data_IF_680501172133
#
_entry.id   IF_680501172133
#
_cell.length_a   1.000
_cell.length_b   1.000
_cell.length_c   1.000
_cell.angle_alpha   90.00
_cell.angle_beta   90.00
_cell.angle_gamma   90.00
#
_symmetry.space_group_name_H-M   'P 1'
#
loop_
_entity.id
_entity.type
_entity.pdbx_description
1 polymer ?
#
# COMPACT_ATOMS: atom_id res chain seq x y z
N UNK A 1 21.96 5.33 -19.02
CA UNK A 1 21.43 5.90 -18.15
C UNK A 1 20.73 6.34 -18.96
N UNK A 2 19.17 6.06 -19.37
CA UNK A 2 17.98 6.35 -20.05
C UNK A 2 17.30 7.48 -18.72
N UNK A 3 17.73 8.93 -19.60
CA UNK A 3 17.37 10.53 -19.00
C UNK A 3 15.49 10.21 -19.58
N UNK A 4 14.76 9.92 -18.18
CA UNK A 4 13.52 10.65 -18.54
C UNK A 4 12.96 11.77 -18.75
N UNK A 5 12.38 11.72 -19.84
CA UNK A 5 11.83 13.58 -20.40
C UNK A 5 10.56 13.91 -19.56
N UNK A 6 10.49 15.32 -19.47
CA UNK A 6 9.37 15.91 -18.73
C UNK A 6 8.03 15.34 -19.25
N UNK A 7 8.04 14.96 -20.56
CA UNK A 7 6.55 14.76 -21.26
C UNK A 7 6.58 13.41 -20.78
N UNK A 8 7.44 11.95 -20.38
CA UNK A 8 7.43 10.99 -19.80
C UNK A 8 6.88 10.99 -18.24
N UNK A 9 7.61 11.83 -18.04
CA UNK A 9 7.30 12.07 -15.90
C UNK A 9 5.32 12.29 -15.92
N UNK A 10 5.22 13.75 -16.88
CA UNK A 10 3.79 14.02 -17.23
C UNK A 10 2.95 12.96 -17.25
N UNK A 11 3.25 11.90 -18.48
CA UNK A 11 2.96 11.10 -18.57
C UNK A 11 2.61 9.49 -17.24
N UNK A 12 3.33 9.55 -16.81
CA UNK A 12 3.39 8.86 -16.18
C UNK A 12 2.47 9.11 -14.74
N UNK A 13 2.59 10.25 -14.29
CA UNK A 13 1.59 11.39 -13.35
C UNK A 13 0.33 10.85 -13.46
N UNK A 14 -0.26 11.24 -14.92
CA UNK A 14 -1.55 11.21 -15.46
C UNK A 14 -2.13 9.78 -15.15
N UNK A 15 -1.34 8.58 -16.16
CA UNK A 15 -1.37 7.13 -15.71
C UNK A 15 -1.95 6.71 -14.12
N UNK A 16 -1.00 7.53 -13.61
CA UNK A 16 -1.08 6.99 -12.14
C UNK A 16 -2.04 7.34 -11.12
N UNK A 17 -2.28 9.15 -11.91
CA UNK A 17 -3.30 9.61 -10.94
C UNK A 17 -5.01 8.72 -11.30
N UNK A 18 -5.10 8.58 -12.83
CA UNK A 18 -6.03 7.89 -13.74
C UNK A 18 -6.29 6.27 -12.60
N UNK A 19 -5.46 5.53 -12.26
CA UNK A 19 -5.55 4.38 -12.11
C UNK A 19 -5.95 4.80 -10.41
N UNK A 20 -5.47 5.72 -9.75
CA UNK A 20 -6.09 5.99 -8.04
C UNK A 20 -7.27 6.34 -7.97
N UNK A 21 -7.60 6.82 -9.07
CA UNK A 21 -8.79 7.43 -9.25
C UNK A 21 -9.99 6.78 -9.52
N UNK A 22 -10.05 5.28 -10.51
CA UNK A 22 -10.08 4.49 -11.04
C UNK A 22 -10.72 3.11 -9.81
N UNK A 23 -9.43 3.31 -9.23
CA UNK A 23 -9.41 2.30 -8.03
C UNK A 23 -10.42 2.62 -6.55
N UNK A 24 -10.08 4.23 -6.40
CA UNK A 24 -11.39 4.50 -5.44
C UNK A 24 -12.69 4.67 -5.83
N UNK A 25 -12.73 5.01 -7.12
CA UNK A 25 -14.05 4.69 -7.56
C UNK A 25 -14.46 3.12 -7.41
N UNK A 26 -14.00 2.52 -7.52
CA UNK A 26 -14.39 1.00 -7.29
C UNK A 26 -14.67 0.60 -6.16
N UNK A 27 -13.47 1.47 -5.33
CA UNK A 27 -13.66 0.55 -3.72
C UNK A 27 -15.10 1.75 -3.55
N UNK A 28 -15.62 2.72 -3.92
CA UNK A 28 -16.83 2.95 -3.38
C UNK A 28 -18.04 2.10 -3.68
N UNK A 29 -18.06 1.98 -4.90
CA UNK A 29 -18.96 0.85 -5.28
C UNK A 29 -19.25 -0.43 -4.68
N UNK A 30 -18.24 -1.05 -4.50
CA UNK A 30 -18.04 -2.24 -3.23
C UNK A 30 -18.84 -2.06 -2.00
N UNK A 31 -18.51 -0.72 -1.61
CA UNK A 31 -18.96 -0.15 -0.03
C UNK A 31 -20.00 -0.23 0.04
N UNK A 32 -20.91 0.13 -1.29
CA UNK A 32 -22.53 -0.05 -1.52
C UNK A 32 -23.15 -0.92 -0.41
N UNK A 33 -22.50 -2.21 -0.38
CA UNK A 33 -22.86 -3.49 0.00
C UNK A 33 -22.03 -3.61 1.46
N UNK A 34 -21.70 -2.61 2.25
CA UNK A 34 -20.41 -2.82 3.26
C UNK A 34 -21.26 -3.82 4.14
N UNK A 35 -22.69 -3.26 4.59
CA UNK A 35 -23.17 -4.43 5.85
C UNK A 35 -23.16 -5.61 5.17
N UNK A 36 -23.10 -6.29 4.34
CA UNK A 36 -23.43 -7.66 4.07
C UNK A 36 -21.75 -7.95 3.81
N UNK A 37 -20.76 -7.04 3.76
CA UNK A 37 -19.21 -7.30 3.89
C UNK A 37 -18.87 -7.73 5.55
N UNK A 38 -19.09 -6.34 6.42
CA UNK A 38 -19.33 -6.86 7.71
C UNK A 38 -19.60 -7.96 8.32
N UNK A 39 -21.36 -8.24 7.66
CA UNK A 39 -22.11 -9.12 8.38
C UNK A 39 -21.07 -10.67 8.06
N UNK A 40 -20.73 -10.62 6.92
CA UNK A 40 -19.56 -11.97 6.49
C UNK A 40 -18.55 -12.12 6.91
N UNK A 41 -17.63 -11.10 7.32
CA UNK A 41 -16.72 -10.73 7.75
C UNK A 41 -16.32 -11.37 9.48
N UNK A 42 -17.39 -11.36 9.68
CA UNK A 42 -17.81 -10.99 11.30
C UNK A 42 -17.88 -12.70 11.67
N UNK A 43 -18.79 -12.80 10.81
CA UNK A 43 -19.27 -14.66 10.95
C UNK A 43 -18.15 -15.36 10.83
N UNK A 44 -16.96 -15.08 9.82
CA UNK A 44 -15.92 -16.30 9.65
C UNK A 44 -15.20 -16.52 11.00
N UNK A 45 -14.42 -17.33 10.85
CA UNK A 45 -13.51 -17.58 12.09
C UNK A 45 -11.80 -17.79 11.57
N UNK A 46 -10.99 -17.03 12.32
CA UNK A 46 -9.84 -16.57 11.72
C UNK A 46 -9.02 -17.48 10.87
N UNK A 47 -9.21 -18.98 10.96
CA UNK A 47 -8.48 -19.66 9.41
C UNK A 47 -9.66 -18.87 8.14
N UNK A 48 -10.73 -19.24 8.46
CA UNK A 48 -11.50 -18.52 7.08
C UNK A 48 -11.00 -17.42 6.62
N UNK A 49 -10.85 -16.38 8.04
CA UNK A 49 -10.31 -14.81 6.98
C UNK A 49 -9.22 -14.94 6.71
N UNK A 50 -8.33 -15.66 7.34
CA UNK A 50 -7.20 -15.76 6.56
C UNK A 50 -6.70 -16.66 4.53
N UNK A 51 -7.51 -17.76 4.81
CA UNK A 51 -7.86 -18.03 3.71
C UNK A 51 -8.12 -17.53 2.40
N UNK A 52 -9.76 -16.21 3.15
CA UNK A 52 -10.08 -15.35 1.92
C UNK A 52 -8.97 -14.03 2.16
N UNK A 53 -8.26 -13.89 2.80
CA UNK A 53 -7.09 -12.72 2.51
C UNK A 53 -5.95 -13.01 1.24
N UNK A 54 -5.53 -14.17 1.77
CA UNK A 54 -4.69 -15.49 0.57
C UNK A 54 -5.15 -15.43 -0.43
N UNK A 55 -6.44 -16.17 -0.89
CA UNK A 55 -6.83 -15.59 -1.90
C UNK A 55 -6.97 -14.79 -2.58
N UNK A 56 -7.13 -13.27 -2.14
CA UNK A 56 -7.10 -12.22 -2.45
C UNK A 56 -6.13 -11.41 -2.53
N UNK A 57 -4.91 -12.01 -2.10
CA UNK A 57 -3.92 -11.42 -1.78
C UNK A 57 -2.49 -12.35 -1.63
N UNK A 58 -2.28 -13.05 -2.65
CA UNK A 58 -1.25 -14.12 -2.76
C UNK A 58 0.28 -13.57 -2.31
N UNK A 59 1.34 -14.32 -1.67
CA UNK A 59 2.12 -14.22 -0.36
C UNK A 59 2.29 -12.83 0.09
N UNK A 60 1.27 -12.42 0.98
CA UNK A 60 0.38 -11.41 2.30
C UNK A 60 1.68 -11.74 3.06
N UNK A 61 2.19 -10.43 3.46
CA UNK A 61 3.25 -10.78 4.84
C UNK A 61 2.85 -11.40 5.77
N UNK A 62 3.18 -12.17 6.37
CA UNK A 62 2.26 -12.85 7.52
C UNK A 62 2.35 -11.80 8.98
N UNK A 63 3.79 -11.31 8.99
CA UNK A 63 4.26 -10.79 10.19
C UNK A 63 3.84 -9.30 10.26
N UNK A 64 3.58 -8.17 11.49
CA UNK A 64 3.62 -6.98 11.82
C UNK A 64 4.89 -6.50 11.12
N UNK A 65 5.34 -5.15 10.60
CA UNK A 65 6.56 -4.47 10.13
C UNK A 65 6.87 -5.84 9.46
N UNK A 66 6.52 -6.71 7.86
CA UNK A 66 7.41 -7.13 7.18
C UNK A 66 8.75 -6.58 6.21
N UNK A 67 8.49 -5.41 6.38
CA UNK A 67 10.10 -4.15 6.22
C UNK A 67 10.81 -4.57 7.05
N UNK A 68 10.63 -4.43 8.28
CA UNK A 68 11.53 -4.57 9.38
C UNK A 68 11.92 -6.11 9.32
N UNK A 69 11.63 -7.41 9.47
CA UNK A 69 11.71 -8.51 9.11
C UNK A 69 12.62 -8.91 7.88
N UNK A 70 12.43 -8.50 6.44
CA UNK A 70 12.80 -8.56 5.41
C UNK A 70 14.16 -7.93 5.59
N UNK A 71 14.36 -6.35 6.08
CA UNK A 71 15.67 -5.57 6.09
C UNK A 71 16.41 -6.83 7.11
N UNK A 72 15.98 -7.33 8.15
CA UNK A 72 16.92 -7.90 9.19
C UNK A 72 17.88 -9.66 8.42
N UNK A 73 16.51 -10.11 7.31
CA UNK A 73 17.05 -11.22 7.02
C UNK A 73 18.02 -10.73 6.12
N UNK A 74 17.86 -9.71 4.90
CA UNK A 74 18.93 -9.30 3.80
C UNK A 74 20.05 -8.98 4.60
N UNK A 75 19.97 -8.11 5.50
CA UNK A 75 21.60 -7.15 6.46
C UNK A 75 21.96 -6.71 5.60
N UNK A 76 21.32 -6.12 3.87
CA UNK A 76 21.96 -4.73 3.70
C UNK A 76 20.67 -3.95 2.71
N UNK A 77 21.55 -2.83 2.68
CA UNK A 77 20.64 -1.57 1.95
C UNK A 77 20.44 -2.49 0.40
N UNK A 78 18.92 -2.43 -0.11
CA UNK A 78 18.46 -2.53 -1.75
C UNK A 78 19.22 -4.17 -1.52
N UNK A 79 19.11 -4.93 -0.92
CA UNK A 79 18.81 -6.11 -1.10
C UNK A 79 17.82 -7.35 -0.73
N UNK A 80 16.78 -6.41 -0.93
CA UNK A 80 15.42 -7.44 -0.84
C UNK A 80 15.39 -7.54 -2.35
N UNK A 81 14.71 -8.81 -2.49
CA UNK A 81 14.02 -8.95 -3.83
C UNK A 81 12.48 -8.97 -3.67
N UNK A 82 12.15 -8.38 -2.64
CA UNK A 82 10.39 -7.63 -2.08
C UNK A 82 10.20 -6.83 -1.79
N UNK A 83 10.35 -5.33 -2.64
CA UNK A 83 9.91 -3.94 -2.62
C UNK A 83 8.24 -4.01 -2.02
N UNK A 84 7.65 -4.90 -2.03
CA UNK A 84 6.42 -4.66 -1.73
C UNK A 84 5.91 -4.99 -0.19
N UNK A 85 6.91 -5.52 0.41
CA UNK A 85 7.16 -5.48 1.84
C UNK A 85 7.49 -4.18 2.18
N UNK A 86 8.13 -4.02 1.82
CA UNK A 86 8.30 -2.00 1.95
C UNK A 86 7.52 -1.00 2.10
N UNK A 87 6.38 -1.41 0.71
CA UNK A 87 5.10 -0.28 0.31
C UNK A 87 4.17 -0.72 1.28
N UNK A 88 4.22 -1.62 2.00
CA UNK A 88 3.07 -1.92 2.65
C UNK A 88 3.22 -2.19 4.25
N UNK A 89 3.88 -1.77 4.75
CA UNK A 89 4.54 -2.20 6.28
C UNK A 89 3.39 -2.25 7.35
N UNK A 90 2.37 -1.51 7.31
CA UNK A 90 1.38 -1.64 7.79
C UNK A 90 0.36 -2.85 7.72
N UNK A 91 0.17 -2.97 6.49
CA UNK A 91 -0.51 -4.38 5.91
C UNK A 91 0.37 -5.38 5.75
N UNK A 92 -0.65 -6.62 6.82
CA UNK A 92 -0.61 -7.65 6.98
C UNK A 92 -1.21 -8.94 7.00
N UNK A 93 -1.23 -9.82 6.78
CA UNK A 93 -2.16 -11.24 7.10
C UNK A 93 -2.28 -10.72 8.95
N UNK A 94 -1.71 -11.02 9.30
CA UNK A 94 -1.45 -10.60 10.80
C UNK A 94 -2.64 -9.58 11.69
N UNK A 95 -2.22 -8.41 10.55
CA UNK A 95 -3.18 -7.36 11.03
C UNK A 95 -4.47 -7.65 10.66
N UNK A 96 -4.57 -7.55 9.07
CA UNK A 96 -6.16 -7.93 8.47
C UNK A 96 -6.96 -9.39 8.70
N UNK A 97 -6.38 -9.83 9.46
CA UNK A 97 -7.57 -11.26 9.88
C UNK A 97 -8.01 -11.25 11.30
N UNK A 98 -7.46 -10.09 11.65
CA UNK A 98 -8.73 -9.53 12.90
C UNK A 98 -10.18 -9.24 12.29
N UNK A 99 -11.18 -9.13 13.22
CA UNK A 99 -12.10 -9.32 12.90
C UNK A 99 -12.27 -7.56 12.80
N UNK A 100 -12.11 -6.92 13.17
CA UNK A 100 -12.55 -5.43 13.04
C UNK A 100 -11.75 -4.66 11.68
N UNK A 101 -10.13 -4.80 12.34
CA UNK A 101 -8.87 -4.42 11.15
C UNK A 101 -9.44 -3.75 9.99
N UNK A 102 -9.36 -5.19 9.09
CA UNK A 102 -9.92 -4.65 7.62
C UNK A 102 -11.16 -4.04 7.39
N UNK A 103 -12.29 -4.19 8.28
CA UNK A 103 -13.43 -3.54 7.92
C UNK A 103 -13.24 -1.85 8.28
N UNK A 104 -12.30 -1.29 9.07
CA UNK A 104 -12.03 -0.10 9.50
C UNK A 104 -10.84 0.27 8.26
N UNK A 105 -10.18 -0.25 7.93
CA UNK A 105 -9.38 0.13 6.90
C UNK A 105 -10.02 0.48 5.57
N UNK A 106 -11.04 -0.42 5.15
CA UNK A 106 -11.50 -0.24 4.12
C UNK A 106 -12.98 0.69 4.13
N UNK A 107 -13.49 1.05 5.36
CA UNK A 107 -14.44 2.24 5.92
C UNK A 107 -13.68 3.28 5.57
N UNK A 108 -12.12 3.52 5.90
CA UNK A 108 -11.54 4.73 6.87
C UNK A 108 -11.45 5.09 4.89
N UNK A 109 -10.65 4.23 3.88
CA UNK A 109 -10.09 4.17 2.54
C UNK A 109 -11.50 4.45 1.89
N UNK A 110 -12.59 4.61 1.65
CA UNK A 110 -14.15 4.76 1.46
C UNK A 110 -14.44 5.95 1.26
N UNK A 111 -14.51 6.53 2.72
CA UNK A 111 -15.33 7.53 3.22
C UNK A 111 -14.33 8.80 2.65
N UNK A 112 -13.02 8.81 3.33
CA UNK A 112 -12.11 9.91 2.71
C UNK A 112 -11.56 9.86 1.25
N UNK A 113 -11.14 10.72 0.53
CA UNK A 113 -10.22 10.59 -1.16
C UNK A 113 -8.88 10.62 -0.64
N UNK A 114 -8.68 9.93 -1.70
CA UNK A 114 -7.02 9.38 -1.93
C UNK A 114 -6.33 10.51 -1.68
N UNK A 115 -6.29 11.51 -1.27
CA UNK A 115 -5.15 12.60 -1.24
C UNK A 115 -4.80 13.13 0.33
N UNK A 116 -6.03 12.34 1.24
CA UNK A 116 -6.15 12.80 2.67
C UNK A 116 -5.00 11.81 3.33
N UNK A 117 -4.53 10.53 2.69
CA UNK A 117 -3.65 9.77 3.00
C UNK A 117 -2.31 9.87 2.09
N UNK A 118 -1.62 11.34 1.47
CA UNK A 118 -0.85 11.22 1.08
C UNK A 118 0.51 10.68 1.99
N UNK A 119 0.52 12.06 2.94
CA UNK A 119 1.52 11.94 3.90
C UNK A 119 1.80 10.79 4.71
N UNK A 120 0.75 10.06 5.06
CA UNK A 120 0.64 8.51 5.66
C UNK A 120 1.21 7.50 4.89
N UNK A 121 0.87 7.54 3.76
CA UNK A 121 1.23 6.55 2.59
C UNK A 121 2.27 6.64 2.41
N UNK A 122 2.95 8.16 2.42
CA UNK A 122 4.56 8.63 2.12
C UNK A 122 5.53 7.88 3.58
N UNK A 123 5.00 8.41 4.60
CA UNK A 123 5.16 8.06 5.82
C UNK A 123 5.43 6.57 5.68
N UNK A 124 4.32 6.01 5.95
CA UNK A 124 4.73 4.31 5.86
C UNK A 124 6.38 3.55 4.88
N UNK A 125 6.23 4.23 3.77
CA UNK A 125 7.28 3.62 2.66
C UNK A 125 8.95 4.43 2.93
N UNK A 126 9.01 5.34 3.92
CA UNK A 126 10.05 5.77 3.95
C UNK A 126 11.28 5.16 4.78
N UNK A 127 11.04 3.86 5.40
CA UNK A 127 12.09 2.85 5.81
C UNK A 127 12.77 2.27 4.43
N UNK A 128 11.88 1.59 3.79
CA UNK A 128 11.98 2.00 2.47
C UNK A 128 12.89 2.66 1.68
N UNK A 129 12.71 3.46 1.62
CA UNK A 129 13.16 4.51 0.94
C UNK A 129 14.75 4.67 1.41
N UNK A 130 14.48 4.94 3.11
CA UNK A 130 16.24 5.14 3.85
C UNK A 130 16.83 4.21 3.44
N UNK A 131 16.32 2.93 3.63
CA UNK A 131 17.26 1.48 3.48
C UNK A 131 17.18 1.33 2.10
N UNK A 132 17.28 1.50 0.77
CA UNK A 132 16.95 1.77 -0.30
C UNK A 132 16.93 0.25 -1.33
N UNK A 133 15.23 -0.14 -0.32
CA UNK A 133 14.72 -1.15 -0.44
C UNK A 133 14.03 -0.72 -1.68
N UNK A 134 13.38 0.54 -1.72
CA UNK A 134 12.40 1.06 -2.27
C UNK A 134 13.54 2.22 -3.00
N UNK A 135 13.16 1.87 -4.53
CA UNK A 135 14.25 2.74 -5.75
C UNK A 135 13.00 4.03 -5.31
N UNK A 136 13.53 5.10 -5.10
CA UNK A 136 13.10 6.94 -5.38
C UNK A 136 13.69 6.98 -6.76
N UNK A 137 12.42 6.72 -7.45
CA UNK A 137 13.01 8.14 -8.97
C UNK A 137 14.01 8.93 -8.29
N UNK A 138 15.09 8.59 -8.75
CA UNK A 138 15.90 10.14 -8.01
C UNK A 138 15.73 11.05 -8.87
N UNK A 139 14.67 11.55 -9.73
CA UNK A 139 13.94 12.88 -9.60
C UNK A 139 12.93 13.88 -9.08
N UNK A 140 12.85 13.53 -8.25
CA UNK A 140 11.72 14.48 -6.89
C UNK A 140 12.58 15.31 -6.00
N UNK A 141 13.98 15.32 -6.03
CA UNK A 141 14.28 15.78 -5.57
C UNK A 141 14.97 17.09 -6.00
N UNK A 142 14.96 17.19 -7.21
CA UNK A 142 14.93 18.52 -7.60
C UNK A 142 14.11 19.07 -8.12
N UNK A 143 12.44 19.39 -8.23
CA UNK A 143 11.67 19.60 -8.22
C UNK A 143 11.08 20.34 -7.32
N UNK A 144 11.43 20.16 -6.20
CA UNK A 144 10.78 20.71 -4.92
C UNK A 144 11.60 21.47 -4.16
N UNK A 145 13.13 22.07 -5.25
CA UNK A 145 13.68 23.39 -4.63
C UNK A 145 13.02 24.68 -5.02
N UNK A 146 11.89 24.56 -5.93
CA UNK A 146 10.92 26.04 -6.59
C UNK A 146 9.71 25.70 -5.93
N UNK A 147 9.87 26.65 -4.94
CA UNK A 147 8.45 27.39 -4.22
C UNK A 147 7.47 26.95 -4.06
N UNK A 148 7.27 27.17 -2.76
CA UNK A 148 6.05 27.61 -1.57
C UNK A 148 5.15 25.99 -0.86
#
# INVERSE_FOLDING_TARGET
MSTITSDEIGEKILQSSESITKSYARLQLLMENYSTIEFRWKKYNTKKRQNRLEEAWQKMPILQRPDLWEYNRTGYVGSSDNPAVFMWPDISLRALKDENTLLDFLSARCHDPPYNFIFADREAVEFGVMTSNIQQEKHLAETYDVVF
#
